data_IF_152378731232
#
_entry.id   IF_152378731232
#
_cell.length_a   1.000
_cell.length_b   1.000
_cell.length_c   1.000
_cell.angle_alpha   90.00
_cell.angle_beta   90.00
_cell.angle_gamma   90.00
#
_symmetry.space_group_name_H-M   'P 1'
#
loop_
_entity.id
_entity.type
_entity.pdbx_description
1 polymer ?
#
# COMPACT_ATOMS: atom_id res chain seq x y z
N UNK A 1 11.14 -3.07 -9.07
CA UNK A 1 10.39 -4.07 -8.45
C UNK A 1 10.97 -5.36 -9.14
N UNK A 2 11.47 -6.47 -8.88
CA UNK A 2 11.49 -7.72 -9.64
C UNK A 2 10.16 -8.03 -10.44
N UNK A 3 9.87 -8.20 -11.76
CA UNK A 3 8.79 -8.76 -12.23
C UNK A 3 8.63 -10.33 -11.49
N UNK A 4 7.57 -10.87 -11.29
CA UNK A 4 7.33 -12.08 -10.68
C UNK A 4 7.17 -13.21 -12.01
N UNK A 5 7.26 -13.11 -13.10
CA UNK A 5 7.72 -13.88 -13.76
C UNK A 5 8.87 -14.60 -14.09
N UNK A 6 9.96 -13.91 -13.51
CA UNK A 6 10.96 -14.42 -13.49
C UNK A 6 11.52 -15.67 -12.79
N UNK A 7 12.50 -16.04 -13.24
CA UNK A 7 12.53 -17.80 -12.57
C UNK A 7 12.73 -17.35 -10.51
N UNK A 8 12.09 -17.72 -10.42
CA UNK A 8 11.93 -18.16 -8.36
C UNK A 8 13.63 -17.33 -8.07
N UNK A 9 14.49 -18.55 -8.45
CA UNK A 9 15.62 -18.39 -7.62
C UNK A 9 16.42 -16.86 -8.15
N UNK A 10 16.08 -16.09 -8.99
CA UNK A 10 16.17 -15.25 -9.28
C UNK A 10 15.51 -14.02 -8.44
N UNK A 11 14.22 -14.33 -8.80
CA UNK A 11 13.42 -12.98 -7.96
C UNK A 11 14.09 -13.03 -6.54
N UNK A 12 13.80 -14.11 -5.47
CA UNK A 12 14.23 -14.51 -4.50
C UNK A 12 15.97 -13.57 -3.99
N UNK A 13 16.66 -14.09 -4.85
CA UNK A 13 18.04 -13.24 -4.60
C UNK A 13 18.15 -11.80 -4.91
N UNK A 14 17.54 -11.39 -5.95
CA UNK A 14 17.67 -10.20 -5.99
C UNK A 14 16.69 -9.48 -5.06
N UNK A 15 15.30 -9.47 -4.56
CA UNK A 15 15.10 -9.61 -3.46
C UNK A 15 15.67 -9.22 -2.35
N UNK A 16 16.65 -10.36 -1.61
CA UNK A 16 17.27 -10.12 -0.54
C UNK A 16 18.72 -9.61 -0.65
N UNK A 17 19.13 -8.90 -1.71
CA UNK A 17 20.42 -8.11 -1.77
C UNK A 17 19.74 -6.87 -1.77
N UNK A 18 18.31 -6.63 -2.19
CA UNK A 18 18.20 -5.75 -1.82
C UNK A 18 17.40 -5.01 -0.83
N UNK A 19 17.03 -5.85 -0.02
CA UNK A 19 16.56 -5.58 1.69
C UNK A 19 17.93 -5.24 2.57
N UNK A 20 19.29 -5.63 1.92
CA UNK A 20 20.21 -6.11 2.72
C UNK A 20 20.74 -4.29 2.21
N UNK A 21 20.55 -3.85 1.26
CA UNK A 21 20.86 -2.53 1.11
C UNK A 21 20.29 -1.87 1.67
N UNK A 22 18.86 -2.15 1.75
CA UNK A 22 17.82 -1.00 2.70
C UNK A 22 18.08 -1.42 4.06
N UNK A 23 18.64 -2.29 4.43
CA UNK A 23 18.67 -2.52 5.95
C UNK A 23 20.35 -1.59 6.10
N UNK A 24 21.39 -1.79 5.44
CA UNK A 24 22.55 -1.05 5.61
C UNK A 24 21.86 0.80 5.64
N UNK A 25 21.64 1.21 4.56
CA UNK A 25 20.92 2.47 4.56
C UNK A 25 20.40 2.80 6.29
N UNK A 26 19.18 2.20 6.67
CA UNK A 26 18.54 1.84 8.02
C UNK A 26 19.84 2.21 8.79
N UNK A 27 20.56 1.61 8.76
CA UNK A 27 21.64 1.49 9.74
C UNK A 27 22.52 2.73 9.94
N UNK A 28 23.09 3.33 8.61
CA UNK A 28 23.78 4.80 8.56
C UNK A 28 22.74 5.55 8.89
N UNK A 29 21.61 5.55 8.86
CA UNK A 29 20.65 6.68 9.22
C UNK A 29 19.63 6.26 9.38
N UNK A 30 20.09 5.64 11.04
CA UNK A 30 18.50 5.32 11.64
C UNK A 30 17.48 6.34 12.65
N UNK A 31 17.64 7.42 12.60
CA UNK A 31 16.79 8.53 12.78
C UNK A 31 15.98 8.89 11.60
N UNK A 32 16.48 8.54 10.35
CA UNK A 32 15.94 8.97 9.58
C UNK A 32 14.85 7.60 8.38
N UNK A 33 15.20 6.40 8.37
CA UNK A 33 14.78 6.07 7.94
C UNK A 33 14.14 4.58 8.64
N UNK A 34 13.12 4.04 8.51
CA UNK A 34 12.91 2.51 8.57
C UNK A 34 12.34 1.65 7.39
N UNK A 35 12.92 0.65 7.63
CA UNK A 35 12.79 -0.74 6.27
C UNK A 35 11.54 -1.28 5.96
N UNK A 36 11.30 -1.49 5.19
CA UNK A 36 9.82 -1.92 4.50
C UNK A 36 10.52 -2.78 3.28
N UNK A 37 10.29 -4.36 3.34
CA UNK A 37 10.54 -5.09 1.98
C UNK A 37 9.72 -5.32 1.23
N UNK A 38 10.07 -6.17 -0.19
CA UNK A 38 8.83 -6.09 -0.71
C UNK A 38 9.47 -7.61 -0.86
N UNK A 39 7.88 -8.10 -0.92
CA UNK A 39 7.44 -9.58 -1.32
C UNK A 39 8.20 -10.23 -2.34
N UNK A 40 9.32 -11.16 -2.57
CA UNK A 40 9.70 -11.83 -3.21
C UNK A 40 8.95 -12.99 -4.07
N UNK A 41 7.41 -12.64 -4.47
CA UNK A 41 6.94 -13.17 -5.25
C UNK A 41 6.93 -13.77 -6.46
N UNK A 42 6.64 -14.79 -6.47
CA UNK A 42 7.09 -15.54 -7.58
C UNK A 42 5.51 -16.34 -8.58
N UNK A 43 5.25 -16.09 -9.87
CA UNK A 43 4.61 -16.28 -10.73
C UNK A 43 4.03 -17.57 -10.61
N UNK A 44 3.15 -18.07 -10.52
CA UNK A 44 2.23 -19.32 -10.52
C UNK A 44 2.59 -20.53 -8.96
N UNK A 45 3.73 -19.99 -8.42
CA UNK A 45 3.92 -20.29 -6.58
C UNK A 45 3.22 -20.31 -6.16
N UNK A 46 3.20 -21.31 -4.52
CA UNK A 46 1.94 -20.69 -3.56
C UNK A 46 2.50 -19.96 -2.91
N UNK A 47 1.81 -18.48 -1.77
CA UNK A 47 2.26 -17.31 -1.46
C UNK A 47 3.21 -18.06 -0.21
N UNK A 48 3.67 -19.21 0.05
CA UNK A 48 4.37 -19.66 1.39
C UNK A 48 5.46 -19.53 0.67
N UNK A 49 5.97 -18.92 -0.54
CA UNK A 49 7.78 -18.79 -0.71
C UNK A 49 8.16 -17.98 -0.45
N UNK A 50 7.13 -16.88 0.02
CA UNK A 50 7.74 -15.29 0.60
C UNK A 50 8.21 -15.22 2.09
N UNK A 51 7.85 -16.17 2.77
CA UNK A 51 7.02 -16.16 3.90
C UNK A 51 8.75 -16.19 4.91
N UNK A 52 9.70 -16.76 4.30
CA UNK A 52 10.91 -17.22 4.90
C UNK A 52 11.30 -15.67 4.92
N UNK A 53 11.68 -14.95 3.58
CA UNK A 53 12.25 -13.63 4.02
C UNK A 53 11.60 -12.57 4.20
N UNK A 54 9.83 -12.85 4.52
CA UNK A 54 9.00 -11.91 5.31
C UNK A 54 9.55 -12.04 6.51
N UNK A 55 9.76 -13.41 7.35
CA UNK A 55 10.16 -13.50 8.88
C UNK A 55 12.18 -13.03 8.53
N UNK A 56 12.69 -13.40 7.84
CA UNK A 56 14.32 -12.51 8.18
C UNK A 56 14.18 -11.29 8.10
N UNK A 57 13.46 -10.29 7.16
CA UNK A 57 13.37 -9.09 7.03
C UNK A 57 13.19 -8.42 8.28
N UNK A 58 11.73 -9.09 9.33
CA UNK A 58 11.17 -8.39 10.34
C UNK A 58 11.85 -8.95 11.51
N UNK A 59 12.40 -9.96 11.56
CA UNK A 59 12.50 -10.52 12.91
C UNK A 59 14.27 -10.07 12.82
N UNK A 60 15.44 -10.32 11.66
CA UNK A 60 16.48 -9.90 11.89
C UNK A 60 17.16 -8.56 11.44
N UNK A 61 16.18 -8.12 10.31
CA UNK A 61 16.56 -6.80 9.40
C UNK A 61 16.28 -5.43 10.77
N UNK A 62 14.86 -5.69 11.26
CA UNK A 62 14.15 -4.75 11.91
C UNK A 62 13.24 -4.13 10.95
N UNK A 63 12.67 -4.71 9.92
CA UNK A 63 11.81 -3.96 8.87
C UNK A 63 10.52 -3.85 9.53
N UNK A 64 9.82 -3.15 9.66
CA UNK A 64 8.29 -2.41 10.08
C UNK A 64 7.20 -2.82 8.88
N UNK A 65 7.44 -3.26 7.80
CA UNK A 65 6.12 -3.67 6.94
C UNK A 65 6.55 -4.12 5.73
N UNK A 66 5.93 -4.51 4.91
CA UNK A 66 5.74 -5.32 3.10
C UNK A 66 5.13 -4.14 2.46
N UNK A 67 5.85 -4.37 1.26
CA UNK A 67 4.91 -3.67 -0.04
C UNK A 67 4.60 -5.40 -0.33
N UNK A 68 3.42 -5.65 -1.43
CA UNK A 68 2.91 -6.88 -1.51
C UNK A 68 2.44 -6.47 -3.19
N UNK A 69 2.82 -7.05 -4.62
CA UNK A 69 2.17 -7.02 -5.50
C UNK A 69 0.99 -7.99 -5.22
N UNK A 70 -0.06 -7.14 -5.87
CA UNK A 70 -1.72 -7.35 -5.88
C UNK A 70 -1.69 -8.47 -6.96
N UNK A 71 -1.02 -8.81 -8.35
CA UNK A 71 -1.33 -9.22 -8.95
C UNK A 71 0.34 -10.98 -9.75
N UNK A 72 0.62 -11.32 -8.59
CA UNK A 72 1.13 -12.69 -8.24
C UNK A 72 1.74 -13.15 -9.42
N UNK A 73 0.49 -13.45 -10.57
CA UNK A 73 0.68 -13.70 -11.77
C UNK A 73 0.88 -13.05 -12.91
N UNK A 74 1.48 -11.88 -12.81
CA UNK A 74 1.60 -10.95 -13.95
C UNK A 74 2.16 -11.06 -14.97
N UNK A 75 1.83 -10.76 -15.92
CA UNK A 75 1.75 -11.29 -17.44
C UNK A 75 2.11 -12.70 -17.91
N UNK A 76 1.74 -13.74 -16.72
CA UNK A 76 1.76 -15.01 -16.84
C UNK A 76 0.86 -15.60 -17.97
N UNK A 77 -0.09 -14.68 -18.30
CA UNK A 77 -1.65 -14.99 -19.63
C UNK A 77 -2.53 -15.60 -18.11
N UNK A 78 -2.17 -15.97 -16.86
CA UNK A 78 -3.22 -16.43 -15.98
C UNK A 78 -3.79 -15.43 -14.99
N UNK A 79 -5.12 -15.11 -14.78
CA UNK A 79 -5.61 -14.46 -13.80
C UNK A 79 -5.34 -14.86 -12.82
N UNK A 80 -4.84 -13.42 -11.75
CA UNK A 80 -4.41 -13.59 -10.62
C UNK A 80 -5.61 -13.80 -9.40
N UNK A 81 -5.13 -14.42 -8.69
CA UNK A 81 -6.07 -14.68 -7.35
C UNK A 81 -6.63 -13.49 -6.91
N UNK A 82 -8.02 -13.20 -6.64
CA UNK A 82 -8.18 -10.87 -6.19
C UNK A 82 -8.09 -11.52 -4.40
N UNK A 83 -7.63 -10.26 -3.93
CA UNK A 83 -6.85 -10.35 -2.69
C UNK A 83 -8.14 -10.53 -1.50
N UNK A 84 -8.97 -11.30 -1.70
CA UNK A 84 -10.26 -11.70 -0.79
C UNK A 84 -10.13 -13.43 -0.83
N UNK A 85 -8.99 -13.52 -2.13
CA UNK A 85 -8.93 -15.25 -1.82
C UNK A 85 -8.41 -15.81 -1.05
N UNK A 86 -8.53 -17.59 -0.77
CA UNK A 86 -7.36 -18.03 0.14
C UNK A 86 -6.34 -18.57 -0.14
N UNK A 87 -5.98 -18.36 -1.49
CA UNK A 87 -4.50 -17.89 -1.78
C UNK A 87 -3.13 -17.07 -0.91
N UNK A 88 -4.28 -16.00 -0.51
CA UNK A 88 -3.76 -14.97 0.57
C UNK A 88 -3.33 -15.57 2.03
N UNK A 89 -4.22 -16.56 2.54
CA UNK A 89 -4.79 -16.88 3.75
C UNK A 89 -3.24 -16.86 4.69
N UNK A 90 -2.18 -17.68 3.89
CA UNK A 90 -0.81 -17.92 4.90
C UNK A 90 0.11 -16.75 4.96
N UNK A 91 -0.15 -15.34 3.90
CA UNK A 91 0.40 -14.17 3.98
C UNK A 91 -0.35 -13.24 5.15
N UNK A 92 -1.71 -13.40 5.60
CA UNK A 92 -2.49 -12.49 6.23
C UNK A 92 -1.83 -12.99 7.65
N UNK A 93 -2.11 -14.47 7.92
CA UNK A 93 -1.34 -15.06 9.24
C UNK A 93 -0.19 -14.46 9.55
N UNK A 94 0.53 -14.65 8.96
CA UNK A 94 1.85 -14.08 9.08
C UNK A 94 2.11 -12.58 9.62
N UNK A 95 1.56 -11.38 8.32
CA UNK A 95 0.95 -10.43 8.52
C UNK A 95 0.63 -10.17 9.91
N UNK A 96 -0.25 -10.55 10.80
CA UNK A 96 -0.90 -10.73 11.69
C UNK A 96 -0.31 -11.08 13.04
N UNK A 97 0.61 -12.27 13.06
CA UNK A 97 1.83 -13.17 13.96
C UNK A 97 2.49 -11.85 13.68
N UNK A 98 3.41 -11.20 13.01
CA UNK A 98 4.25 -10.09 13.14
C UNK A 98 3.69 -8.77 13.34
N UNK A 99 2.48 -8.63 13.20
CA UNK A 99 1.90 -7.27 13.79
C UNK A 99 2.56 -6.07 12.94
N UNK A 100 2.58 -6.29 11.23
CA UNK A 100 2.79 -5.41 10.36
C UNK A 100 1.93 -5.01 9.70
N UNK A 101 2.23 -3.70 9.15
CA UNK A 101 1.39 -3.59 7.83
C UNK A 101 1.86 -3.96 6.32
N UNK A 102 0.91 -4.13 5.40
CA UNK A 102 1.25 -4.56 3.94
C UNK A 102 0.62 -3.12 3.36
N UNK A 103 1.78 -2.98 2.58
CA UNK A 103 1.02 -1.88 1.26
C UNK A 103 0.62 -2.92 -0.10
N UNK A 104 -0.52 -2.62 -0.73
CA UNK A 104 -0.25 -3.45 -1.57
C UNK A 104 -0.50 -2.50 -3.20
N UNK A 105 0.37 -2.74 -3.43
CA UNK A 105 0.82 -2.14 -4.95
C UNK A 105 1.09 -2.92 -6.03
N UNK A 106 0.34 -2.92 -7.18
CA UNK A 106 0.57 -3.16 -8.83
C UNK A 106 1.87 -2.82 -9.21
N UNK A 107 2.01 -4.12 -10.05
CA UNK A 107 3.50 -4.14 -10.69
C UNK A 107 2.98 -3.44 -11.98
N UNK A 108 4.12 -3.42 -13.09
CA UNK A 108 4.01 -2.96 -14.18
C UNK A 108 2.98 -4.31 -14.76
N UNK A 109 2.45 -3.69 -15.41
CA UNK A 109 1.94 -4.48 -16.91
C UNK A 109 2.39 -4.59 -18.20
N UNK A 110 2.43 -5.46 -18.70
CA UNK A 110 2.63 -5.66 -20.72
C UNK A 110 1.20 -5.68 -21.37
N UNK A 111 -0.14 -5.41 -20.57
CA UNK A 111 -0.91 -5.15 -21.48
C UNK A 111 -0.70 -3.63 -22.71
N UNK A 112 -1.05 -3.86 -24.00
CA UNK A 112 -1.38 -2.52 -24.42
C UNK A 112 -2.43 -1.64 -24.39
N UNK A 113 -3.44 -2.31 -23.76
CA UNK A 113 -4.77 -1.55 -23.56
C UNK A 113 -4.37 -0.77 -22.14
N UNK A 114 -3.79 -0.94 -21.08
CA UNK A 114 -3.44 -0.18 -20.02
C UNK A 114 -1.75 0.52 -20.45
N UNK A 115 -2.28 2.02 -20.34
CA UNK A 115 -0.57 2.69 -19.78
C UNK A 115 -0.01 2.26 -18.60
N UNK A 116 1.03 2.71 -17.90
CA UNK A 116 1.71 2.88 -17.18
C UNK A 116 0.77 2.91 -15.76
N UNK A 117 0.44 4.63 -15.65
CA UNK A 117 -0.59 4.93 -14.67
C UNK A 117 -1.64 4.26 -13.74
N UNK A 118 -2.61 4.04 -15.68
CA UNK A 118 -3.97 3.74 -15.49
C UNK A 118 -3.73 1.93 -15.33
N UNK A 119 -2.59 1.03 -15.29
CA UNK A 119 -3.00 -0.16 -14.59
C UNK A 119 -2.26 -0.05 -13.46
N UNK A 120 -1.92 0.89 -12.55
CA UNK A 120 -1.61 0.87 -11.19
C UNK A 120 -3.13 1.60 -10.59
N UNK A 121 -3.65 2.32 -11.31
CA UNK A 121 -5.36 2.94 -10.49
C UNK A 121 -5.89 1.79 -10.20
N UNK A 122 -6.06 0.92 -11.74
CA UNK A 122 -6.70 -0.06 -11.95
C UNK A 122 -6.61 -1.63 -10.93
N UNK A 123 -5.21 -2.07 -10.65
CA UNK A 123 -5.23 -2.88 -9.71
C UNK A 123 -5.36 -2.10 -8.03
N UNK A 124 -5.29 -1.07 -7.63
CA UNK A 124 -5.45 -0.75 -6.34
C UNK A 124 -7.45 -0.35 -5.84
N UNK A 125 -8.05 -0.38 -7.28
CA UNK A 125 -9.15 -0.12 -7.46
C UNK A 125 -9.87 -1.81 -7.22
N UNK A 126 -9.37 -2.46 -7.90
CA UNK A 126 -9.45 -4.14 -8.13
C UNK A 126 -9.22 -5.04 -6.61
N UNK A 127 -8.16 -4.43 -6.58
CA UNK A 127 -7.22 -4.78 -5.29
C UNK A 127 -8.28 -4.67 -3.71
N UNK A 128 -8.60 -3.46 -3.69
CA UNK A 128 -9.45 -2.66 -2.50
C UNK A 128 -11.11 -3.48 -2.61
N UNK A 129 -11.72 -2.94 -3.62
CA UNK A 129 -12.60 -4.11 -3.83
C UNK A 129 -12.49 -5.45 -3.84
N UNK A 130 -11.82 -6.66 -3.85
CA UNK A 130 -12.08 -7.57 -3.87
C UNK A 130 -11.59 -7.51 -2.49
N UNK A 131 -10.93 -6.60 -1.30
CA UNK A 131 -10.62 -7.23 0.16
C UNK A 131 -11.74 -6.88 0.52
N UNK A 132 -12.60 -5.89 0.18
CA UNK A 132 -13.78 -4.77 1.02
C UNK A 132 -15.11 -5.84 0.56
N UNK A 133 -14.96 -6.63 -0.26
CA UNK A 133 -16.22 -7.83 -0.31
C UNK A 133 -15.72 -9.49 -0.43
N UNK A 134 -14.93 -9.19 0.50
CA UNK A 134 -14.50 -10.86 0.98
C UNK A 134 -15.21 -10.48 2.45
N UNK A 135 -14.38 -12.12 3.51
CA UNK A 135 -14.08 -12.04 4.37
C UNK A 135 -13.07 -11.82 5.49
N UNK A 136 -12.34 -11.28 4.31
CA UNK A 136 -11.08 -11.61 5.04
C UNK A 136 -10.49 -10.24 6.52
N UNK A 137 -11.34 -9.59 6.93
CA UNK A 137 -11.32 -8.92 7.93
C UNK A 137 -12.37 -9.29 8.52
N UNK A 138 -13.13 -10.02 8.46
CA UNK A 138 -13.98 -10.89 9.30
C UNK A 138 -12.92 -12.11 9.66
N UNK A 139 -12.03 -12.74 9.19
CA UNK A 139 -10.89 -13.86 9.45
C UNK A 139 -9.62 -13.40 10.31
N UNK A 140 -9.53 -11.75 9.76
CA UNK A 140 -7.96 -11.14 10.08
C UNK A 140 -8.72 -9.78 10.65
N UNK A 141 -8.98 -9.54 11.73
CA UNK A 141 -9.91 -8.42 11.88
C UNK A 141 -8.80 -6.79 12.49
N UNK A 142 -7.50 -7.76 13.02
CA UNK A 142 -6.27 -6.75 13.39
C UNK A 142 -5.13 -6.53 12.05
N UNK A 143 -5.76 -6.86 10.80
CA UNK A 143 -4.78 -6.94 9.60
C UNK A 143 -4.92 -5.56 9.31
N UNK A 144 -3.51 -5.33 8.62
CA UNK A 144 -3.61 -3.41 8.69
C UNK A 144 -2.93 -3.51 6.95
N UNK A 145 -3.94 -3.24 6.19
CA UNK A 145 -3.48 -2.72 4.82
C UNK A 145 -3.57 -1.47 4.47
N UNK A 146 -2.80 -0.79 3.49
CA UNK A 146 -2.42 0.86 2.85
C UNK A 146 -3.05 0.25 1.83
N UNK A 147 -3.30 1.45 1.32
CA UNK A 147 -4.01 1.14 -0.34
C UNK A 147 -2.99 2.61 -0.88
N UNK A 148 -2.40 2.42 -1.87
CA UNK A 148 -1.40 3.99 -2.29
C UNK A 148 -2.35 4.41 -3.40
N UNK A 149 -1.50 5.61 -3.56
CA UNK A 149 -2.01 6.54 -4.82
C UNK A 149 -4.00 7.19 -4.60
N UNK A 150 -4.06 7.10 -3.30
CA UNK A 150 -5.13 7.15 -2.92
C UNK A 150 -6.16 6.52 -3.00
N UNK A 151 -6.12 5.29 -3.06
CA UNK A 151 -6.96 4.28 -3.29
C UNK A 151 -7.35 3.99 -4.90
N UNK A 152 -6.80 4.56 -5.83
CA UNK A 152 -7.14 4.46 -7.09
C UNK A 152 -8.74 4.95 -7.40
N UNK A 153 -9.45 4.72 -7.96
CA UNK A 153 -10.98 5.19 -8.37
C UNK A 153 -11.92 4.98 -7.07
N UNK A 154 -11.26 4.54 -5.95
CA UNK A 154 -12.52 4.26 -5.02
C UNK A 154 -12.95 5.50 -3.77
N UNK A 155 -11.83 6.73 -3.76
CA UNK A 155 -12.63 7.54 -3.25
C UNK A 155 -13.97 8.47 -3.85
N UNK A 156 -13.25 8.55 -5.21
CA UNK A 156 -13.71 9.18 -6.34
C UNK A 156 -15.23 8.80 -6.66
N UNK A 157 -15.15 7.14 -6.76
CA UNK A 157 -16.43 6.48 -7.48
C UNK A 157 -17.17 5.51 -5.99
N UNK A 158 -16.72 6.58 -4.47
CA UNK A 158 -17.77 5.16 -3.73
C UNK A 158 -18.53 4.94 -3.78
N UNK A 159 -19.99 6.03 -4.09
CA UNK A 159 -21.71 5.59 -4.39
C UNK A 159 -21.57 4.72 -5.15
N UNK A 160 -20.79 4.36 -6.50
CA UNK A 160 -21.30 2.91 -7.37
C UNK A 160 -20.62 1.81 -6.50
N UNK A 161 -19.77 1.81 -5.65
CA UNK A 161 -19.34 0.55 -4.75
C UNK A 161 -19.88 0.51 -3.30
N UNK A 162 -20.54 1.19 -2.85
CA UNK A 162 -21.71 1.67 -1.79
C UNK A 162 -23.13 0.98 -2.57
N UNK A 163 -23.57 0.85 -3.84
CA UNK A 163 -24.64 1.14 -4.27
C UNK A 163 -25.09 -0.50 -4.18
N UNK A 164 -23.94 -1.55 -4.49
CA UNK A 164 -24.40 -3.00 -4.41
C UNK A 164 -24.55 -3.34 -2.63
N UNK A 165 -24.48 -2.97 -1.79
CA UNK A 165 -24.19 -3.51 -0.50
C UNK A 165 -25.85 -3.09 0.35
N UNK A 166 -26.30 -1.94 -0.16
CA UNK A 166 -27.43 -1.28 -0.35
C UNK A 166 -28.26 -2.34 -0.48
N UNK A 167 -28.71 -3.10 -1.72
CA UNK A 167 -29.12 -3.90 -1.94
C UNK A 167 -28.94 -5.27 -1.39
N UNK A 168 -28.02 -5.42 -0.02
CA UNK A 168 -28.23 -6.56 0.38
C UNK A 168 -27.14 -7.55 0.03
N UNK A 169 -26.10 -7.11 -1.23
CA UNK A 169 -25.10 -7.76 -1.21
C UNK A 169 -23.79 -7.96 -0.42
N UNK A 170 -23.37 -8.58 -0.11
CA UNK A 170 -22.36 -8.43 0.91
C UNK A 170 -22.35 -8.87 2.10
N UNK A 171 -21.48 -8.64 3.01
CA UNK A 171 -21.21 -9.01 4.65
C UNK A 171 -22.68 -8.24 5.56
N UNK A 172 -22.97 -7.44 4.71
CA UNK A 172 -24.00 -6.53 5.72
C UNK A 172 -23.75 -4.97 6.36
N UNK A 173 -22.58 -5.14 5.86
CA UNK A 173 -22.09 -3.77 6.44
C UNK A 173 -21.57 -2.91 4.93
N UNK A 174 -21.95 -1.61 5.18
CA UNK A 174 -21.94 -0.45 4.00
C UNK A 174 -20.09 -0.88 3.27
N UNK A 175 -19.53 -0.44 2.35
CA UNK A 175 -18.21 -0.63 1.89
C UNK A 175 -17.45 0.63 2.32
N UNK A 176 -18.12 1.91 2.73
CA UNK A 176 -17.88 2.95 3.46
C UNK A 176 -17.54 2.67 4.79
N UNK A 177 -18.39 1.67 5.47
CA UNK A 177 -18.03 1.65 6.90
C UNK A 177 -16.61 0.64 6.20
N UNK A 178 -16.53 -0.54 5.59
CA UNK A 178 -15.42 -1.25 5.58
C UNK A 178 -14.05 -0.59 5.30
N UNK A 179 -14.09 0.69 4.88
CA UNK A 179 -12.99 1.40 4.22
C UNK A 179 -12.55 1.88 5.48
N UNK A 180 -12.97 1.68 6.79
CA UNK A 180 -12.45 1.68 8.03
C UNK A 180 -10.89 1.14 8.30
N UNK A 181 -11.03 -0.05 7.88
CA UNK A 181 -10.09 -0.73 7.69
C UNK A 181 -9.12 -0.60 7.13
N UNK A 182 -8.87 -0.06 6.33
CA UNK A 182 -7.57 0.52 5.59
C UNK A 182 -6.87 1.72 5.62
N UNK A 183 -5.85 1.86 5.44
CA UNK A 183 -5.37 3.55 4.88
C UNK A 183 -4.80 3.97 3.62
N UNK A 184 -4.69 4.88 3.39
CA UNK A 184 -4.49 5.38 2.34
C UNK A 184 -3.36 6.27 2.17
N UNK A 185 -2.35 6.53 1.36
CA UNK A 185 -1.23 7.37 1.19
C UNK A 185 -1.97 8.85 0.22
N UNK A 186 -1.10 9.62 0.76
CA UNK A 186 -1.48 10.52 0.09
C UNK A 186 -0.81 11.46 -1.30
N UNK A 187 -0.67 10.07 -2.29
CA UNK A 187 0.45 10.34 -3.31
C UNK A 187 -0.51 10.67 -4.28
N UNK A 188 -1.05 12.12 -4.35
CA UNK A 188 -2.02 12.75 -5.30
C UNK A 188 -1.47 13.69 -5.59
N UNK A 189 -1.90 14.37 -6.98
CA UNK A 189 -1.12 15.29 -7.37
C UNK A 189 -1.66 16.66 -8.00
N UNK A 190 -2.83 16.76 -7.04
CA UNK A 190 -3.89 18.06 -7.10
C UNK A 190 -4.19 18.29 -5.39
N UNK A 191 -4.38 19.38 -5.63
CA UNK A 191 -5.17 19.59 -3.90
C UNK A 191 -6.48 19.08 -3.75
N UNK A 192 -7.18 19.21 -5.02
CA UNK A 192 -8.65 18.68 -5.08
C UNK A 192 -9.09 17.31 -4.54
N UNK A 193 -7.97 16.69 -5.36
CA UNK A 193 -7.96 14.76 -4.84
C UNK A 193 -7.82 14.57 -3.95
N UNK A 194 -6.57 15.70 -3.57
CA UNK A 194 -5.77 15.18 -1.80
C UNK A 194 -7.39 15.98 -0.74
N UNK A 195 -8.19 16.82 -1.01
CA UNK A 195 -9.38 17.04 -0.43
C UNK A 195 -10.87 15.93 -0.51
N UNK A 196 -10.74 15.79 -1.43
CA UNK A 196 -11.59 14.40 -2.17
C UNK A 196 -11.32 13.40 -0.89
N UNK A 197 -10.25 12.35 -1.00
CA UNK A 197 -9.24 11.85 -0.57
C UNK A 197 -9.72 11.91 1.06
N UNK A 198 -9.01 13.09 1.79
CA UNK A 198 -9.16 12.77 2.87
C UNK A 198 -10.58 13.41 3.83
N UNK A 199 -11.78 13.72 2.90
CA UNK A 199 -12.68 13.88 3.38
C UNK A 199 -13.68 12.53 3.14
N UNK A 200 -12.81 11.69 2.29
CA UNK A 200 -13.77 10.75 1.82
C UNK A 200 -13.11 9.62 3.10
N UNK A 201 -12.11 9.14 3.32
CA UNK A 201 -11.82 8.45 4.42
C UNK A 201 -11.07 9.07 6.10
N UNK A 202 -11.39 10.28 6.31
CA UNK A 202 -10.77 10.72 7.35
C UNK A 202 -9.33 11.11 7.45
N UNK A 203 -8.98 11.74 8.33
CA UNK A 203 -7.73 12.20 8.74
C UNK A 203 -7.16 10.99 9.14
N UNK A 204 -7.71 10.48 10.11
CA UNK A 204 -6.86 9.25 10.84
C UNK A 204 -6.57 7.93 9.92
N UNK A 205 -7.19 7.76 8.52
CA UNK A 205 -6.62 6.92 7.79
C UNK A 205 -5.64 7.01 6.21
N UNK A 206 -5.34 8.63 6.37
CA UNK A 206 -4.30 9.02 5.68
C UNK A 206 -2.68 8.73 6.13
N UNK A 207 -1.83 8.41 5.55
CA UNK A 207 -0.92 8.46 5.33
C UNK A 207 0.37 9.12 4.18
N UNK A 208 0.76 10.58 5.07
CA UNK A 208 1.72 11.05 3.89
C UNK A 208 2.65 10.54 3.23
N UNK A 209 2.96 10.61 1.88
CA UNK A 209 3.76 9.56 1.28
C UNK A 209 3.63 11.25 -0.30
N UNK A 210 4.46 10.63 -0.91
CA UNK A 210 5.19 11.52 -2.12
C UNK A 210 5.03 10.90 -3.53
N UNK A 211 6.05 9.78 -3.49
CA UNK A 211 6.24 8.78 -4.36
C UNK A 211 7.25 9.42 -5.33
N UNK A 212 8.18 10.28 -4.40
CA UNK A 212 9.57 10.98 -5.36
C UNK A 212 10.79 10.25 -5.28
N UNK A 213 11.58 9.80 -6.52
CA UNK A 213 11.15 10.52 -7.47
C UNK A 213 10.23 9.02 -8.05
N UNK A 214 9.16 9.49 -8.23
CA UNK A 214 8.11 8.91 -9.51
C UNK A 214 7.27 9.34 -10.38
N UNK A 215 6.19 8.78 -10.79
CA UNK A 215 5.27 9.28 -12.07
C UNK A 215 4.90 10.78 -11.57
N UNK A 216 5.09 11.55 -10.31
CA UNK A 216 4.40 13.19 -10.33
C UNK A 216 5.64 13.70 -10.10
N UNK A 217 7.20 13.55 -10.46
CA UNK A 217 8.54 13.52 -10.50
C UNK A 217 8.66 15.08 -11.92
N UNK A 218 7.53 15.68 -12.18
CA UNK A 218 7.36 16.39 -13.47
C UNK A 218 7.06 18.16 -12.98
N UNK A 219 7.63 18.77 -13.18
CA UNK A 219 7.65 20.39 -13.13
C UNK A 219 6.12 20.56 -13.48
N UNK A 220 5.50 21.16 -12.74
CA UNK A 220 3.96 21.85 -13.12
C UNK A 220 4.86 23.26 -13.76
N UNK A 221 3.89 23.78 -14.79
CA UNK A 221 4.52 24.80 -15.54
C UNK A 221 3.35 26.17 -14.97
N UNK A 222 2.52 25.90 -13.94
CA UNK A 222 1.82 26.68 -13.49
C UNK A 222 2.46 27.52 -11.98
N UNK A 223 3.07 26.45 -11.22
CA UNK A 223 3.31 26.94 -10.13
C UNK A 223 5.57 26.74 -10.06
N UNK A 224 5.59 25.82 -11.20
CA UNK A 224 6.95 26.21 -10.73
C UNK A 224 7.71 24.65 -10.28
N UNK A 225 6.94 24.25 -9.42
CA UNK A 225 7.27 23.39 -8.37
C UNK A 225 6.61 21.66 -8.57
N UNK A 226 7.40 20.80 -8.78
CA UNK A 226 7.50 18.99 -9.43
C UNK A 226 5.82 19.22 -8.21
N UNK A 227 5.05 18.03 -9.01
CA UNK A 227 3.89 17.66 -8.75
C UNK A 227 3.69 16.79 -7.25
N UNK A 228 4.64 16.26 -7.43
CA UNK A 228 5.36 15.56 -6.11
C UNK A 228 5.18 16.01 -5.14
N UNK A 229 5.41 17.42 -4.95
CA UNK A 229 5.99 18.29 -3.84
C UNK A 229 4.12 18.51 -2.94
N UNK A 230 3.59 17.24 -2.07
CA UNK A 230 2.33 17.50 -1.81
C UNK A 230 2.54 18.15 -0.70
N UNK A 231 3.55 18.29 0.11
CA UNK A 231 3.06 18.77 1.53
C UNK A 231 2.81 20.05 1.49
N UNK A 232 3.58 21.34 0.94
CA UNK A 232 2.67 22.88 1.05
C UNK A 232 1.00 22.52 0.56
N UNK A 233 0.34 21.84 0.30
CA UNK A 233 -0.60 21.41 -0.73
C UNK A 233 -1.40 21.11 0.85
N UNK A 234 -0.82 20.26 1.13
CA UNK A 234 -1.87 19.49 2.41
C UNK A 234 -1.73 20.69 3.68
N UNK A 235 -0.65 21.57 3.48
CA UNK A 235 -0.75 22.49 4.92
C UNK A 235 -0.97 23.64 4.27
N UNK A 236 -1.47 23.93 3.35
CA UNK A 236 -2.32 24.91 2.57
C UNK A 236 -3.83 24.69 2.68
N UNK A 237 -4.61 23.67 3.10
CA UNK A 237 -5.85 23.27 3.61
C UNK A 237 -6.22 24.10 5.01
N UNK A 238 -6.87 25.33 4.88
CA UNK A 238 -7.59 25.79 5.88
C UNK A 238 -8.60 25.09 6.95
N UNK A 239 -9.42 24.24 6.37
CA UNK A 239 -9.99 23.58 6.87
C UNK A 239 -9.38 22.05 8.04
N UNK A 240 -8.39 22.09 7.56
CA UNK A 240 -7.39 20.98 8.22
C UNK A 240 -6.66 22.25 9.51
N UNK A 241 -7.49 21.44 11.05
CA UNK A 241 -6.81 22.07 12.07
C UNK A 241 -5.19 21.09 12.33
N UNK A 242 -4.05 22.12 12.70
CA UNK A 242 -2.42 21.56 13.04
C UNK A 242 -2.50 20.69 13.33
N UNK A 243 -3.45 20.03 14.56
CA UNK A 243 -3.58 18.36 15.17
C UNK A 243 -3.83 17.59 13.77
N UNK A 244 -4.94 17.85 12.72
CA UNK A 244 -5.04 17.22 11.14
C UNK A 244 -4.01 16.83 10.30
N UNK A 245 -3.30 17.93 10.63
CA UNK A 245 -2.46 17.98 9.49
C UNK A 245 -0.99 17.17 10.44
N UNK A 246 -0.64 17.49 11.62
CA UNK A 246 0.39 16.52 12.06
C UNK A 246 -0.06 14.89 12.23
N UNK A 247 -1.42 14.97 12.33
CA UNK A 247 -1.81 13.08 12.26
C UNK A 247 -1.27 12.55 10.78
N UNK A 248 -1.75 13.44 9.51
CA UNK A 248 -1.33 13.38 8.43
C UNK A 248 0.33 12.75 8.21
N UNK A 249 1.15 13.80 8.47
CA UNK A 249 2.48 13.65 8.25
C UNK A 249 3.18 12.73 8.96
N UNK A 250 2.42 12.41 10.25
CA UNK A 250 3.57 11.51 11.54
C UNK A 250 3.01 11.00 12.16
N UNK A 251 1.92 10.92 12.93
CA UNK A 251 1.20 10.07 14.18
C UNK A 251 0.82 8.94 13.63
N UNK A 252 -0.02 9.43 12.30
CA UNK A 252 -0.71 7.73 11.66
C UNK A 252 0.39 7.16 11.33
N UNK A 253 1.33 7.36 10.88
CA UNK A 253 2.88 6.28 10.18
C UNK A 253 3.23 5.77 11.34
N UNK A 254 3.19 6.74 12.78
CA UNK A 254 4.09 6.37 13.83
C UNK A 254 3.43 5.23 14.68
N UNK A 255 1.86 5.30 14.49
CA UNK A 255 0.95 4.25 14.65
C UNK A 255 0.80 2.99 14.43
N UNK A 256 1.06 3.05 13.10
CA UNK A 256 0.49 2.06 11.94
C UNK A 256 1.73 1.20 11.86
N UNK A 257 3.20 1.77 11.90
CA UNK A 257 4.27 0.85 11.65
C UNK A 257 5.09 0.79 13.43
N UNK A 258 4.40 1.22 14.32
CA UNK A 258 5.15 1.33 15.74
C UNK A 258 6.53 2.11 15.49
N UNK A 259 6.28 3.29 15.07
CA UNK A 259 8.66 3.80 14.81
C UNK A 259 8.35 4.60 16.31
N UNK A 260 7.97 4.28 17.19
CA UNK A 260 8.54 4.75 18.59
C UNK A 260 9.10 3.50 19.27
N UNK A 261 8.73 1.95 18.74
CA UNK A 261 9.28 0.99 19.30
C UNK A 261 10.52 1.17 18.48
N UNK A 262 10.79 1.29 17.50
CA UNK A 262 11.82 1.05 16.57
C UNK A 262 13.22 1.74 17.36
N UNK A 263 13.87 1.11 18.65
CA UNK A 263 15.16 1.11 18.57
C UNK A 263 16.34 1.81 17.61
N UNK A 264 17.00 2.54 17.41
CA UNK A 264 18.45 2.73 16.59
C UNK A 264 18.73 1.39 17.21
N UNK A 265 19.04 0.34 16.45
CA UNK A 265 20.08 -0.54 16.78
C UNK A 265 21.65 -0.56 16.58
N UNK A 266 22.34 0.10 17.47
CA UNK A 266 23.63 0.19 17.65
C UNK A 266 24.21 -0.41 18.49
#
# INVERSE_FOLDING_TARGET
MMHSERPGKIVQWFHEECHNIIHRAVKLYPDRFAGVLMLPQVAGEPINVVLPELERCVKELGFVGCLVNSDPYENSGKEAPGMGDRYWYPLYEKLVELDIPAMLHGVGSKSERTSYSTHFINEETLTTVSILNSKVFDDFPSLKFIIPHGGGAIPYQLGRFEAPTLRGHGSGKRFSEKMKNLWFDTTLYTPLALELLIKTVGVDRCLFATECPGTGSATNPETGRYMDDIAPMIKGFDWLSAGDKKAIFEDNAKKLFKLDKVKPRF
#
